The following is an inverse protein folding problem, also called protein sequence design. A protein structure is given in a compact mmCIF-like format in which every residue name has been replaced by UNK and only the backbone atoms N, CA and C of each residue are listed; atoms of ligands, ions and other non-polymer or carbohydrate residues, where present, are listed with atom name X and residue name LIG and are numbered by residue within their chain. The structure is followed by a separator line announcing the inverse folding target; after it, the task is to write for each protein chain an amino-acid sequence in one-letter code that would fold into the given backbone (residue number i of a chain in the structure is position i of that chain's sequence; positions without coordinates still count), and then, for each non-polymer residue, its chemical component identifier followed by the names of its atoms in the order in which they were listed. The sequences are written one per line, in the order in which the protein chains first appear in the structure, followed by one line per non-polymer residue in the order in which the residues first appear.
data_IF_295121384042
#
_entry.id   IF_295121384042
#
_cell.length_a   1.000
_cell.length_b   1.000
_cell.length_c   1.000
_cell.angle_alpha   90.00
_cell.angle_beta   90.00
_cell.angle_gamma   90.00
#
_symmetry.space_group_name_H-M   'P 1'
#
loop_
_entity.id
_entity.type
_entity.pdbx_description
1 polymer ?
#
# COMPACT_ATOMS: atom_id res chain seq x y z
N UNK A 1 -43.31 9.77 -3.36
CA UNK A 1 -41.64 9.80 -3.05
C UNK A 1 -41.63 11.10 -2.27
N UNK A 2 -41.83 11.17 -1.27
CA UNK A 2 -41.79 12.93 -0.35
C UNK A 2 -40.31 13.08 -0.29
N UNK A 3 -40.34 14.01 -1.51
CA UNK A 3 -39.00 15.22 -1.65
C UNK A 3 -39.11 15.86 -0.60
N UNK A 4 -38.95 15.68 0.72
CA UNK A 4 -38.17 16.81 1.78
C UNK A 4 -36.76 16.86 0.89
N UNK A 5 -36.83 18.11 0.43
CA UNK A 5 -35.45 19.28 -0.07
C UNK A 5 -34.67 18.94 1.10
N UNK A 6 -34.00 18.11 1.44
CA UNK A 6 -32.91 18.30 2.65
C UNK A 6 -32.00 19.54 2.65
N UNK A 7 -31.73 20.13 3.44
CA UNK A 7 -30.90 21.32 3.52
C UNK A 7 -29.29 20.64 3.76
N UNK A 8 -28.24 21.12 2.88
CA UNK A 8 -27.11 20.79 2.70
C UNK A 8 -26.61 20.66 3.93
N UNK A 9 -25.50 19.56 4.81
CA UNK A 9 -25.20 19.94 6.05
C UNK A 9 -24.46 21.34 6.33
N UNK A 10 -25.15 22.08 7.14
CA UNK A 10 -24.18 23.32 7.72
C UNK A 10 -24.36 23.47 9.05
N UNK A 11 -23.30 24.28 9.62
CA UNK A 11 -23.93 25.15 10.81
C UNK A 11 -23.20 26.47 10.77
N UNK A 12 -24.06 27.66 10.59
CA UNK A 12 -23.77 29.33 10.34
C UNK A 12 -23.17 29.89 12.12
N UNK A 13 -23.54 28.94 13.13
CA UNK A 13 -23.06 29.65 14.28
C UNK A 13 -21.65 29.51 13.78
N UNK A 14 -21.39 27.78 14.32
CA UNK A 14 -19.65 27.37 13.88
C UNK A 14 -18.51 28.36 12.64
N UNK A 15 -19.74 28.71 11.91
CA UNK A 15 -18.73 29.02 10.75
C UNK A 15 -18.42 30.87 11.06
N UNK A 16 -19.64 31.34 11.67
CA UNK A 16 -19.23 32.56 12.55
C UNK A 16 -17.98 32.15 13.35
N UNK A 17 -18.57 31.82 14.42
CA UNK A 17 -17.11 31.65 15.37
C UNK A 17 -15.62 31.08 15.05
N UNK A 18 -15.70 30.08 13.74
CA UNK A 18 -14.26 30.20 13.28
C UNK A 18 -13.42 31.57 13.04
N UNK A 19 -14.52 32.36 12.02
CA UNK A 19 -14.13 33.64 11.46
C UNK A 19 -14.01 34.75 12.58
N UNK A 20 -14.94 34.34 13.41
CA UNK A 20 -14.40 35.06 15.02
C UNK A 20 -13.31 35.19 15.77
N UNK A 21 -12.97 33.51 15.95
CA UNK A 21 -11.72 33.31 16.48
C UNK A 21 -10.39 34.15 15.41
N UNK A 22 -10.83 33.87 14.55
CA UNK A 22 -9.59 34.51 12.83
C UNK A 22 -9.15 36.12 13.36
N UNK A 23 -10.39 36.46 13.08
CA UNK A 23 -10.14 38.10 13.63
C UNK A 23 -10.12 38.74 14.96
N UNK A 24 -9.86 38.03 16.17
CA UNK A 24 -9.73 38.43 17.28
C UNK A 24 -7.98 38.17 17.45
N UNK A 25 -8.10 36.51 17.22
CA UNK A 25 -6.80 35.94 17.39
C UNK A 25 -6.34 35.50 15.99
N UNK A 26 -5.35 36.66 15.15
CA UNK A 26 -4.79 36.71 14.21
C UNK A 26 -3.94 35.63 14.16
N UNK A 27 -2.89 35.11 14.96
CA UNK A 27 -1.73 34.85 15.11
C UNK A 27 -2.19 33.46 14.91
N UNK A 28 -3.32 32.56 15.24
CA UNK A 28 -4.16 31.35 15.22
C UNK A 28 -3.95 30.93 13.65
N UNK A 29 -4.12 31.73 13.01
CA UNK A 29 -3.56 31.23 11.64
C UNK A 29 -2.30 30.75 10.83
N UNK A 30 -1.51 30.91 12.09
CA UNK A 30 0.16 30.28 11.74
C UNK A 30 -0.20 29.24 12.09
N UNK A 31 -0.60 28.50 13.10
CA UNK A 31 -0.84 27.31 13.31
C UNK A 31 -1.69 26.15 12.99
N UNK A 32 -2.77 26.84 12.77
CA UNK A 32 -4.36 26.25 12.42
C UNK A 32 -4.53 26.80 11.15
N UNK A 33 -4.88 25.52 10.31
CA UNK A 33 -5.37 25.18 8.96
C UNK A 33 -6.31 25.83 8.86
N UNK A 34 -6.89 26.73 8.04
CA UNK A 34 -8.01 27.32 7.34
C UNK A 34 -8.05 27.10 5.96
N UNK A 35 -9.27 26.17 5.29
CA UNK A 35 -9.61 25.92 4.46
C UNK A 35 -11.20 26.70 4.08
N UNK A 36 -11.08 27.98 3.12
CA UNK A 36 -11.87 28.68 2.66
C UNK A 36 -13.32 27.91 2.38
N UNK A 37 -13.17 26.73 1.07
CA UNK A 37 -14.04 25.69 0.57
C UNK A 37 -14.92 25.22 1.89
N UNK A 38 -14.15 24.69 2.88
CA UNK A 38 -15.45 24.01 3.99
C UNK A 38 -16.88 24.97 4.67
N UNK A 39 -16.86 26.53 3.79
CA UNK A 39 -17.79 27.41 4.44
C UNK A 39 -18.71 26.81 3.72
N UNK A 40 -20.05 26.77 4.58
CA UNK A 40 -21.45 26.56 3.74
C UNK A 40 -21.83 27.79 2.69
N UNK A 41 -21.85 29.03 3.25
CA UNK A 41 -22.50 30.51 3.44
C UNK A 41 -21.41 31.22 2.77
N UNK A 42 -21.57 31.78 0.98
CA UNK A 42 -20.80 32.62 0.35
C UNK A 42 -20.51 33.61 0.57
N UNK A 43 -20.51 34.19 1.90
CA UNK A 43 -19.80 35.38 2.70
C UNK A 43 -19.18 34.96 3.49
N UNK A 44 -19.22 34.17 4.24
CA UNK A 44 -18.08 33.72 4.83
C UNK A 44 -16.99 32.76 4.21
N UNK A 45 -16.90 32.22 3.21
CA UNK A 45 -16.61 32.00 2.24
C UNK A 45 -15.25 32.86 1.84
N UNK A 46 -15.68 33.91 1.40
CA UNK A 46 -15.56 35.26 0.74
C UNK A 46 -14.76 35.48 1.97
N UNK A 47 -14.76 35.99 3.16
CA UNK A 47 -13.93 36.39 4.56
C UNK A 47 -13.23 35.11 4.66
N UNK A 48 -13.44 34.07 4.67
CA UNK A 48 -11.94 33.24 4.80
C UNK A 48 -11.05 33.31 3.72
N UNK A 49 -11.52 33.21 2.84
CA UNK A 49 -10.39 33.73 1.62
C UNK A 49 -9.44 35.45 1.29
N UNK A 50 -10.02 35.93 2.34
CA UNK A 50 -9.48 37.10 2.95
C UNK A 50 -8.76 36.92 3.95
N UNK A 51 -8.86 36.10 4.93
CA UNK A 51 -7.96 35.75 6.40
C UNK A 51 -6.97 34.89 5.47
N UNK A 52 -7.18 33.93 4.88
CA UNK A 52 -6.44 33.22 4.60
C UNK A 52 -4.85 34.19 3.70
N UNK A 53 -5.70 35.01 3.02
CA UNK A 53 -4.93 35.66 1.95
C UNK A 53 -3.70 36.95 2.88
N UNK A 54 -4.19 37.66 3.94
CA UNK A 54 -3.36 38.11 4.65
C UNK A 54 -2.17 37.42 5.55
N UNK A 55 -3.22 36.18 6.11
CA UNK A 55 -1.73 34.98 6.26
C UNK A 55 -1.04 34.51 5.45
N UNK A 56 -1.45 34.30 4.47
CA UNK A 56 -0.01 34.07 3.26
C UNK A 56 0.70 35.25 3.28
N UNK A 57 0.03 36.75 3.62
CA UNK A 57 1.31 37.75 3.41
C UNK A 57 1.98 38.18 4.64
N UNK A 58 1.96 37.27 5.59
CA UNK A 58 2.58 37.67 6.66
C UNK A 58 1.79 38.47 7.81
N UNK A 59 1.06 39.12 7.37
CA UNK A 59 -0.12 39.98 7.97
C UNK A 59 -1.23 39.05 8.54
N UNK A 60 -0.92 39.66 10.55
CA UNK A 60 -1.88 38.86 11.23
C UNK A 60 -3.21 39.21 10.65
N UNK A 61 -4.23 38.24 10.38
CA UNK A 61 -5.95 38.82 10.12
C UNK A 61 -5.70 39.63 11.55
N UNK A 62 -7.12 40.28 11.33
CA UNK A 62 -7.84 41.42 12.37
C UNK A 62 -9.22 41.70 11.56
N UNK A 63 -10.09 42.42 12.37
CA UNK A 63 -11.20 43.07 12.01
C UNK A 63 -10.85 43.88 10.69
N UNK A 64 -9.95 44.55 11.40
CA UNK A 64 -9.76 45.99 10.27
C UNK A 64 -8.79 45.67 9.31
N UNK A 65 -7.67 44.59 8.80
CA UNK A 65 -7.19 44.26 8.15
C UNK A 65 -8.12 43.52 7.07
N UNK A 66 -8.84 42.64 7.47
CA UNK A 66 -9.59 41.92 6.68
C UNK A 66 -11.07 42.98 6.07
N UNK A 67 -11.30 43.65 6.86
CA UNK A 67 -12.22 44.61 5.98
C UNK A 67 -11.16 45.39 5.00
N UNK A 68 -10.13 45.85 5.40
CA UNK A 68 -9.37 46.83 3.95
C UNK A 68 -9.09 45.93 3.00
N UNK A 69 -8.93 44.75 2.95
CA UNK A 69 -8.57 43.04 2.46
C UNK A 69 -10.14 43.11 1.35
N UNK A 70 -11.16 43.10 2.04
CA UNK A 70 -12.38 42.51 1.41
C UNK A 70 -12.54 44.26 0.45
N UNK A 71 -12.40 45.52 0.80
CA UNK A 71 -12.44 46.68 0.36
C UNK A 71 -11.99 46.26 -0.65
N UNK A 72 -10.41 46.28 -0.85
CA UNK A 72 -9.53 46.37 -1.97
C UNK A 72 -9.52 45.55 -2.76
N UNK A 73 -10.72 44.21 -2.00
CA UNK A 73 -11.02 43.22 -3.69
C UNK A 73 -12.31 43.26 -4.06
N UNK A 74 -12.86 44.41 -3.90
CA UNK A 74 -14.60 44.46 -4.10
C UNK A 74 -15.44 43.65 -3.66
N UNK A 75 -15.00 43.15 -2.45
CA UNK A 75 -16.44 41.67 -1.90
C UNK A 75 -16.67 42.91 -0.69
N UNK A 76 -15.93 43.79 -0.02
CA UNK A 76 -16.67 44.19 1.09
C UNK A 76 -18.35 44.06 1.18
N UNK A 77 -18.80 44.72 0.53
CA UNK A 77 -20.55 45.04 0.05
C UNK A 77 -21.04 43.75 -0.08
N UNK A 78 -20.64 42.59 -0.64
CA UNK A 78 -20.91 41.33 -1.09
C UNK A 78 -20.87 40.34 -0.05
N UNK A 79 -19.95 40.87 0.92
CA UNK A 79 -20.07 40.08 2.50
C UNK A 79 -21.31 40.90 3.32
N UNK A 80 -22.00 41.29 3.21
CA UNK A 80 -22.22 42.61 4.15
C UNK A 80 -22.07 43.47 4.50
N UNK A 81 -21.05 44.48 4.78
CA UNK A 81 -20.31 44.91 4.68
C UNK A 81 -19.53 45.54 6.21
N UNK A 82 -18.57 45.99 6.60
CA UNK A 82 -18.34 46.11 8.12
C UNK A 82 -18.70 45.35 9.30
N UNK A 83 -20.73 45.83 9.63
CA UNK A 83 -20.98 45.05 10.20
C UNK A 83 -21.49 43.85 10.44
N UNK A 84 -21.19 43.20 9.18
CA UNK A 84 -21.35 41.68 9.12
C UNK A 84 -20.25 40.96 9.64
N UNK A 85 -18.97 41.71 9.19
CA UNK A 85 -18.01 41.43 10.51
C UNK A 85 -17.47 41.42 11.43
N UNK A 86 -17.92 42.98 12.18
CA UNK A 86 -18.17 42.86 13.59
C UNK A 86 -18.98 41.96 14.49
N UNK A 87 -20.15 41.64 13.24
CA UNK A 87 -20.86 40.59 13.90
C UNK A 87 -20.52 39.37 14.26
N UNK A 88 -19.43 38.82 13.07
CA UNK A 88 -18.87 37.88 13.31
C UNK A 88 -17.92 37.77 14.18
N UNK A 89 -17.03 38.74 14.55
CA UNK A 89 -15.93 38.95 15.73
C UNK A 89 -16.85 38.95 16.97
N UNK A 90 -18.29 39.27 17.21
CA UNK A 90 -18.51 39.06 18.81
C UNK A 90 -18.76 37.30 18.85
N UNK A 91 -19.14 36.56 18.06
CA UNK A 91 -19.38 35.28 18.32
C UNK A 91 -18.20 34.26 18.20
N UNK A 92 -17.15 35.07 18.92
CA UNK A 92 -16.11 34.05 19.08
C UNK A 92 -15.48 33.17 19.81
N UNK A 93 -15.04 31.54 19.53
CA UNK A 93 -14.85 30.47 20.11
C UNK A 93 -13.47 30.34 20.55
N UNK A 94 -13.40 30.30 21.96
CA UNK A 94 -11.61 30.35 22.52
C UNK A 94 -10.95 29.26 21.55
N UNK A 95 -9.43 30.24 21.36
CA UNK A 95 -8.25 29.49 20.23
C UNK A 95 -7.98 27.86 20.88
N UNK A 96 -8.55 27.53 22.30
CA UNK A 96 -7.82 26.36 22.79
C UNK A 96 -9.08 25.40 22.24
N UNK A 97 -10.12 25.96 21.56
CA UNK A 97 -11.12 24.94 20.86
C UNK A 97 -11.65 25.18 19.44
N UNK A 98 -10.41 25.96 18.87
CA UNK A 98 -10.36 26.32 17.31
C UNK A 98 -9.95 25.16 16.61
N UNK A 99 -9.38 24.11 17.18
CA UNK A 99 -8.77 23.36 16.46
C UNK A 99 -10.06 21.80 16.20
N UNK A 100 -11.17 21.80 17.07
CA UNK A 100 -12.03 21.01 17.05
C UNK A 100 -13.02 21.57 16.80
N UNK A 101 -13.29 22.93 16.52
CA UNK A 101 -14.18 23.64 15.68
C UNK A 101 -14.17 23.53 14.12
N UNK A 102 -12.89 23.57 13.72
CA UNK A 102 -12.18 23.65 12.77
C UNK A 102 -12.61 21.84 11.80
N UNK A 103 -12.05 21.03 12.76
CA UNK A 103 -12.37 19.76 12.57
C UNK A 103 -14.27 19.47 12.62
N UNK A 104 -14.88 19.73 13.13
CA UNK A 104 -16.64 20.22 12.96
C UNK A 104 -16.71 21.03 11.64
N UNK A 105 -16.45 21.95 11.26
CA UNK A 105 -16.90 22.75 10.07
C UNK A 105 -16.37 21.58 8.76
N UNK A 106 -15.12 20.76 8.68
CA UNK A 106 -14.27 19.74 7.57
C UNK A 106 -15.22 19.01 7.78
N UNK A 107 -15.96 18.33 8.95
CA UNK A 107 -17.13 17.36 8.84
C UNK A 107 -18.40 17.67 8.19
N UNK A 108 -18.78 18.89 8.52
CA UNK A 108 -19.67 19.35 7.70
C UNK A 108 -19.80 19.45 6.07
N UNK A 109 -18.38 19.89 6.03
CA UNK A 109 -18.29 19.81 4.59
C UNK A 109 -18.19 18.36 3.65
N UNK A 110 -17.72 17.66 4.19
CA UNK A 110 -17.46 15.99 3.90
C UNK A 110 -18.67 16.11 4.03
N UNK A 111 -19.58 16.09 4.63
CA UNK A 111 -21.12 15.26 4.10
C UNK A 111 -21.55 15.80 3.61
N UNK A 112 -21.29 17.31 2.60
CA UNK A 112 -21.89 18.06 2.02
C UNK A 112 -21.81 17.33 0.50
N UNK A 113 -20.28 17.45 0.31
CA UNK A 113 -19.52 16.91 -1.08
C UNK A 113 -20.14 15.01 -0.92
N UNK A 114 -20.13 14.47 0.41
CA UNK A 114 -20.88 12.79 -0.28
C UNK A 114 -22.49 13.16 -0.64
N UNK A 115 -23.22 14.16 -0.36
CA UNK A 115 -24.50 14.11 -0.66
C UNK A 115 -24.63 14.75 -1.91
N UNK A 116 -23.58 15.65 -2.31
CA UNK A 116 -23.47 16.20 -4.00
C UNK A 116 -23.40 14.91 -5.05
N UNK A 117 -22.46 14.17 -4.54
CA UNK A 117 -21.70 13.20 -4.97
C UNK A 117 -22.75 12.23 -5.23
N UNK A 118 -23.85 11.89 -4.17
CA UNK A 118 -24.83 10.98 -4.10
C UNK A 118 -25.65 10.99 -4.80
N UNK A 119 -26.24 12.68 -5.08
CA UNK A 119 -26.82 13.10 -6.07
C UNK A 119 -27.01 12.77 -7.42
N UNK A 120 -25.22 13.15 -8.00
CA UNK A 120 -24.72 13.26 -9.16
C UNK A 120 -24.87 11.69 -9.55
N UNK A 121 -24.78 10.58 -8.66
CA UNK A 121 -24.53 9.09 -9.29
C UNK A 121 -26.29 9.00 -9.46
N UNK A 122 -26.98 9.27 -8.31
CA UNK A 122 -28.39 9.09 -8.28
C UNK A 122 -29.05 9.16 -10.21
N UNK A 123 -28.69 10.54 -10.48
CA UNK A 123 -28.93 11.26 -12.39
C UNK A 123 -28.47 10.04 -12.95
N UNK A 124 -26.94 9.88 -12.99
CA UNK A 124 -26.09 9.14 -13.70
C UNK A 124 -26.72 7.62 -13.74
N UNK A 125 -27.37 7.04 -12.91
CA UNK A 125 -27.57 4.96 -12.66
C UNK A 125 -28.94 5.54 -13.49
N UNK A 126 -29.61 6.24 -13.71
CA UNK A 126 -31.10 6.79 -14.87
C UNK A 126 -30.73 6.96 -16.25
N UNK A 127 -29.33 7.29 -16.73
CA UNK A 127 -28.89 7.79 -17.98
C UNK A 127 -28.84 6.57 -18.54
N UNK A 128 -29.17 5.75 -20.05
CA UNK A 128 -29.10 4.71 -20.77
C UNK A 128 -28.06 4.61 -21.70
N UNK A 129 -27.48 6.20 -21.70
CA UNK A 129 -25.94 6.32 -22.23
C UNK A 129 -24.66 6.19 -22.10
N UNK A 130 -24.82 5.93 -20.14
CA UNK A 130 -23.70 6.09 -19.45
C UNK A 130 -23.35 4.40 -19.51
N UNK A 131 -22.26 3.67 -19.62
CA UNK A 131 -21.85 2.69 -19.72
C UNK A 131 -21.61 2.21 -18.17
N UNK A 132 -22.15 0.94 -17.67
CA UNK A 132 -22.50 0.25 -16.10
C UNK A 132 -20.89 0.75 -15.78
N UNK A 133 -19.94 -0.33 -16.00
CA UNK A 133 -18.85 -0.58 -15.82
C UNK A 133 -17.98 0.60 -15.73
N UNK A 134 -18.30 1.72 -16.28
CA UNK A 134 -17.56 3.07 -15.96
C UNK A 134 -18.06 3.92 -14.86
N UNK A 135 -19.73 3.80 -14.64
CA UNK A 135 -20.37 4.17 -13.98
C UNK A 135 -19.69 3.60 -12.24
N UNK A 136 -19.72 2.10 -12.18
CA UNK A 136 -19.26 1.55 -11.21
C UNK A 136 -17.72 2.20 -10.73
N UNK A 137 -17.34 1.93 -11.78
CA UNK A 137 -15.38 2.88 -11.26
C UNK A 137 -15.35 4.01 -11.11
N UNK A 138 -16.10 5.09 -11.86
CA UNK A 138 -16.49 6.52 -11.47
C UNK A 138 -16.96 6.34 -9.64
N UNK A 139 -17.70 5.78 -9.60
CA UNK A 139 -18.39 5.66 -7.94
C UNK A 139 -17.61 5.43 -7.21
N UNK A 140 -16.29 3.89 -7.34
CA UNK A 140 -15.81 3.62 -6.44
C UNK A 140 -14.02 4.89 -6.50
N UNK A 141 -13.52 5.51 -7.66
CA UNK A 141 -13.10 6.09 -7.45
C UNK A 141 -13.31 7.24 -6.80
N UNK A 142 -14.54 8.32 -6.55
CA UNK A 142 -14.77 9.24 -6.02
C UNK A 142 -14.97 8.96 -4.45
N UNK A 143 -15.89 7.85 -4.94
CA UNK A 143 -15.96 7.79 -2.70
C UNK A 143 -14.75 7.66 -2.26
N UNK A 144 -13.38 6.96 -2.64
CA UNK A 144 -11.94 7.02 -2.04
C UNK A 144 -11.42 8.69 -2.17
N UNK A 145 -11.35 9.31 -2.94
CA UNK A 145 -11.58 10.74 -3.08
C UNK A 145 -12.27 11.44 -1.68
N UNK A 146 -13.62 11.18 -1.72
CA UNK A 146 -13.87 11.86 -0.14
C UNK A 146 -13.36 11.60 0.89
N UNK A 147 -12.64 9.96 1.37
CA UNK A 147 -11.68 9.51 2.58
C UNK A 147 -10.53 10.15 2.11
N UNK A 148 -9.45 10.28 1.39
CA UNK A 148 -8.55 10.88 1.10
C UNK A 148 -8.48 12.39 1.52
N UNK A 149 -9.48 13.02 2.21
CA UNK A 149 -9.57 14.53 2.79
C UNK A 149 -8.21 14.28 3.76
N UNK A 150 -7.50 13.68 4.58
CA UNK A 150 -6.69 13.95 5.53
C UNK A 150 -5.11 13.83 4.33
N UNK A 151 -4.99 15.67 4.34
CA UNK A 151 -3.96 15.58 3.58
C UNK A 151 -2.57 15.32 4.17
N UNK A 152 -2.02 14.89 3.47
CA UNK A 152 -0.26 14.35 4.05
C UNK A 152 0.05 15.51 4.97
N UNK A 153 0.33 14.76 6.32
CA UNK A 153 1.04 15.95 6.96
C UNK A 153 2.12 16.16 7.04
N UNK A 154 2.46 17.30 6.81
CA UNK A 154 3.96 17.69 6.39
C UNK A 154 4.71 17.79 7.99
N UNK A 155 5.68 17.02 8.16
CA UNK A 155 6.26 16.46 9.39
C UNK A 155 7.37 17.40 9.55
N UNK A 156 7.79 17.90 10.57
CA UNK A 156 8.79 18.65 10.54
C UNK A 156 10.26 18.04 11.33
N UNK A 157 11.71 18.52 10.37
CA UNK A 157 12.50 17.39 10.54
C UNK A 157 12.50 17.13 12.02
N UNK A 158 12.41 17.37 13.06
CA UNK A 158 12.40 17.14 14.46
C UNK A 158 11.15 16.24 14.86
N UNK A 159 10.42 16.28 14.36
CA UNK A 159 8.94 15.12 14.60
C UNK A 159 9.89 13.88 13.82
N UNK A 160 10.48 13.74 12.49
CA UNK A 160 10.51 12.71 11.81
C UNK A 160 12.26 12.10 12.67
N UNK A 161 13.01 13.13 13.77
CA UNK A 161 14.34 12.59 14.05
C UNK A 161 13.42 12.01 15.52
N UNK A 162 12.73 12.45 16.20
CA UNK A 162 12.38 11.45 17.29
C UNK A 162 11.60 9.98 16.73
N UNK A 163 10.48 10.26 15.57
CA UNK A 163 10.26 8.29 15.04
C UNK A 163 11.28 7.91 14.78
N UNK A 164 12.52 8.17 14.19
CA UNK A 164 13.39 7.54 13.70
C UNK A 164 14.68 6.51 14.96
N UNK A 165 14.59 7.96 16.20
CA UNK A 165 15.38 7.51 17.36
C UNK A 165 14.76 6.47 18.22
N UNK A 166 13.48 6.76 18.06
CA UNK A 166 12.51 5.79 18.83
C UNK A 166 12.93 4.69 18.16
N UNK A 167 12.19 4.28 16.72
CA UNK A 167 12.36 2.98 16.21
C UNK A 167 13.58 2.33 15.99
N UNK A 168 14.93 3.58 16.01
CA UNK A 168 16.29 2.81 16.94
C UNK A 168 16.17 2.12 17.94
N UNK A 169 15.71 2.75 19.05
CA UNK A 169 15.80 2.36 20.26
C UNK A 169 15.14 0.97 20.40
N UNK A 170 14.08 1.19 19.69
CA UNK A 170 13.04 -0.41 20.02
C UNK A 170 13.87 -1.48 19.18
N UNK A 171 14.56 -0.97 17.72
CA UNK A 171 15.18 -2.05 17.18
C UNK A 171 16.37 -3.01 18.12
N UNK A 172 17.25 -1.85 18.64
CA UNK A 172 18.32 -2.32 19.66
C UNK A 172 17.84 -3.43 20.47
N UNK A 173 16.70 -2.99 21.08
CA UNK A 173 16.61 -3.77 22.35
C UNK A 173 15.78 -5.05 22.15
N UNK A 174 14.98 -5.65 20.88
CA UNK A 174 14.38 -6.60 20.45
C UNK A 174 15.34 -7.13 19.09
N UNK A 175 16.55 -7.01 18.56
CA UNK A 175 17.00 -7.81 17.60
C UNK A 175 16.47 -7.95 16.83
N UNK A 176 15.47 -7.99 16.18
CA UNK A 176 14.29 -8.26 15.47
C UNK A 176 14.32 -7.59 14.11
N UNK A 177 13.74 -8.55 13.29
CA UNK A 177 13.49 -7.89 11.71
C UNK A 177 12.45 -6.69 11.64
N UNK A 178 12.91 -5.20 11.46
CA UNK A 178 12.09 -4.37 11.44
C UNK A 178 10.95 -4.37 10.50
N UNK A 179 10.96 -5.11 9.38
CA UNK A 179 9.73 -5.37 8.53
C UNK A 179 9.20 -6.94 8.91
N UNK A 180 8.01 -7.36 7.95
CA UNK A 180 7.71 -8.65 8.35
C UNK A 180 8.68 -9.36 7.62
N UNK A 181 9.47 -10.92 8.63
CA UNK A 181 10.37 -11.53 8.03
C UNK A 181 10.14 -12.68 6.97
N UNK A 182 10.65 -12.70 6.36
CA UNK A 182 10.64 -13.59 5.00
C UNK A 182 10.80 -14.97 5.42
N UNK A 183 11.16 -15.33 6.57
CA UNK A 183 11.89 -16.87 7.01
C UNK A 183 13.25 -17.24 6.02
N UNK A 184 13.75 -16.26 5.08
CA UNK A 184 14.68 -16.97 3.88
C UNK A 184 15.70 -15.77 4.64
N UNK A 185 16.52 -16.69 5.91
CA UNK A 185 17.33 -15.68 6.62
C UNK A 185 18.61 -14.99 5.82
N UNK A 186 18.88 -15.24 4.54
CA UNK A 186 19.46 -14.42 3.78
C UNK A 186 18.94 -13.21 2.96
N UNK A 187 17.79 -13.29 2.87
CA UNK A 187 16.67 -12.38 2.37
C UNK A 187 16.36 -11.37 3.26
N UNK A 188 16.24 -11.45 4.43
CA UNK A 188 16.03 -10.99 5.52
C UNK A 188 17.13 -10.19 6.07
N UNK A 189 18.23 -10.63 6.04
CA UNK A 189 19.63 -10.20 6.25
C UNK A 189 19.90 -9.08 5.25
N UNK A 190 19.65 -9.08 3.94
CA UNK A 190 19.53 -8.28 2.69
C UNK A 190 18.58 -7.11 3.35
N UNK A 191 16.98 -7.33 3.90
CA UNK A 191 16.10 -6.39 3.81
C UNK A 191 15.81 -5.91 5.37
N UNK A 192 16.32 -6.43 6.04
CA UNK A 192 15.57 -6.61 7.62
C UNK A 192 14.10 -7.11 7.80
N UNK A 193 13.66 -7.51 6.51
CA UNK A 193 12.56 -7.90 6.18
C UNK A 193 11.68 -7.42 5.79
N UNK A 194 10.35 -7.61 4.94
CA UNK A 194 9.21 -6.83 4.46
C UNK A 194 9.21 -5.23 5.09
N UNK A 195 9.43 -4.47 4.40
CA UNK A 195 8.85 -3.18 4.88
C UNK A 195 7.85 -2.95 4.15
N UNK A 196 6.49 -1.81 5.40
CA UNK A 196 5.91 -1.11 5.14
C UNK A 196 6.00 -0.49 3.86
N UNK A 197 4.47 0.11 2.78
CA UNK A 197 4.84 0.71 2.22
C UNK A 197 5.92 0.24 0.93
N UNK A 198 6.45 -0.95 0.91
CA UNK A 198 7.57 -1.34 -0.25
C UNK A 198 6.39 -2.21 -1.34
N UNK A 199 6.68 -2.39 -2.85
CA UNK A 199 6.42 -2.76 -4.06
C UNK A 199 7.52 -4.01 -4.18
N UNK A 200 7.77 -5.33 -3.74
CA UNK A 200 8.86 -5.60 -4.12
C UNK A 200 8.18 -6.88 -5.05
N UNK A 201 9.40 -6.85 -6.50
CA UNK A 201 9.12 -7.50 -7.81
C UNK A 201 9.65 -8.86 -7.91
N UNK A 202 8.90 -10.13 -7.50
CA UNK A 202 9.48 -11.09 -7.81
C UNK A 202 9.30 -11.82 -9.63
N UNK A 203 10.89 -12.05 -10.06
CA UNK A 203 10.55 -12.17 -10.97
C UNK A 203 11.61 -12.92 -11.92
N UNK A 204 11.36 -14.02 -13.26
CA UNK A 204 11.89 -14.97 -13.49
C UNK A 204 11.34 -15.67 -14.97
N UNK A 205 11.62 -16.65 -15.61
CA UNK A 205 11.76 -17.38 -16.33
C UNK A 205 9.94 -18.43 -16.11
N UNK A 206 9.61 -18.39 -16.93
CA UNK A 206 8.47 -19.85 -17.27
C UNK A 206 8.97 -20.71 -16.16
N UNK A 207 8.35 -21.49 -15.40
CA UNK A 207 8.81 -22.17 -14.74
C UNK A 207 10.31 -22.37 -13.50
N UNK A 208 10.57 -21.55 -13.78
CA UNK A 208 11.74 -20.86 -12.45
C UNK A 208 11.62 -21.03 -11.39
N UNK A 209 9.77 -20.80 -10.83
CA UNK A 209 9.61 -21.17 -9.84
C UNK A 209 8.86 -19.85 -8.59
N UNK A 210 8.61 -18.94 -9.39
CA UNK A 210 8.36 -17.39 -8.85
C UNK A 210 7.48 -17.96 -7.77
N UNK A 211 5.87 -18.23 -8.50
CA UNK A 211 5.15 -18.24 -7.87
C UNK A 211 4.88 -19.40 -6.63
N UNK A 212 6.13 -20.12 -6.51
CA UNK A 212 6.66 -21.01 -5.17
C UNK A 212 7.49 -20.52 -4.45
N UNK A 213 8.30 -19.31 -4.93
CA UNK A 213 8.50 -18.49 -4.20
C UNK A 213 8.22 -17.38 -3.35
N UNK A 214 7.16 -17.06 -3.90
CA UNK A 214 6.15 -15.98 -3.64
C UNK A 214 5.19 -16.80 -2.37
N UNK A 215 5.15 -18.13 -2.56
CA UNK A 215 4.25 -18.60 -1.67
C UNK A 215 5.15 -18.92 -0.21
N UNK A 216 6.15 -19.19 -0.46
CA UNK A 216 7.41 -19.88 0.28
C UNK A 216 7.12 -18.55 1.20
N UNK A 217 7.36 -17.49 0.95
CA UNK A 217 7.84 -16.05 1.58
C UNK A 217 6.53 -15.81 2.59
N UNK A 218 5.02 -16.01 1.78
CA UNK A 218 4.12 -15.79 2.45
C UNK A 218 3.41 -17.05 3.25
N UNK A 219 4.01 -18.01 3.50
CA UNK A 219 3.71 -19.11 4.19
C UNK A 219 4.41 -18.58 5.51
N UNK A 220 5.51 -18.61 5.23
CA UNK A 220 6.35 -18.07 6.10
C UNK A 220 5.50 -17.06 7.19
N UNK A 221 6.06 -15.76 6.28
CA UNK A 221 5.31 -14.57 7.27
C UNK A 221 3.82 -14.58 7.56
N UNK A 222 3.34 -15.38 6.63
CA UNK A 222 2.06 -15.52 8.31
C UNK A 222 1.95 -16.58 8.99
N UNK A 223 2.51 -17.60 8.77
CA UNK A 223 2.68 -18.61 10.17
C UNK A 223 3.48 -18.64 11.11
N UNK A 224 4.72 -17.80 11.07
CA UNK A 224 5.86 -17.43 11.87
C UNK A 224 5.76 -16.37 12.24
N UNK A 225 5.39 -15.68 11.26
CA UNK A 225 5.53 -13.86 11.81
C UNK A 225 4.31 -13.18 12.12
N UNK A 226 3.40 -13.75 12.04
CA UNK A 226 1.92 -13.23 11.68
C UNK A 226 1.34 -12.14 11.22
N UNK A 227 1.67 -12.48 9.79
CA UNK A 227 1.39 -11.46 8.98
C UNK A 227 -0.07 -12.04 8.34
N UNK A 228 -1.13 -11.06 8.07
CA UNK A 228 -2.45 -10.91 7.70
C UNK A 228 -2.11 -10.44 5.59
N UNK A 229 -2.65 -11.71 5.37
CA UNK A 229 -2.19 -11.93 3.81
C UNK A 229 -3.33 -12.09 2.98
N UNK A 230 -3.11 -11.42 1.63
CA UNK A 230 -4.16 -11.46 0.86
C UNK A 230 -3.24 -12.14 -0.54
N UNK A 231 -3.72 -12.67 -1.19
CA UNK A 231 -3.73 -13.93 -2.80
C UNK A 231 -4.47 -12.91 -3.82
N UNK A 232 -3.69 -12.58 -5.15
CA UNK A 232 -4.91 -12.20 -5.42
C UNK A 232 -4.11 -12.88 -7.05
N UNK A 233 -4.27 -14.25 -7.67
CA UNK A 233 -3.96 -15.04 -8.31
C UNK A 233 -4.53 -15.17 -9.93
N UNK A 234 -3.91 -14.81 -10.87
CA UNK A 234 -5.02 -15.00 -12.33
C UNK A 234 -4.85 -16.40 -12.98
N UNK A 235 -3.94 -16.75 -12.66
CA UNK A 235 -2.81 -18.14 -13.13
C UNK A 235 -3.65 -18.93 -12.50
N UNK A 236 -3.46 -19.37 -11.01
CA UNK A 236 -3.71 -20.46 -10.13
C UNK A 236 -5.28 -19.95 -9.67
N UNK A 237 -5.48 -21.87 -9.37
CA UNK A 237 -7.34 -21.48 -8.34
C UNK A 237 -6.79 -21.56 -7.49
N UNK A 238 -7.71 -21.42 -6.27
CA UNK A 238 -7.54 -21.05 -4.67
C UNK A 238 -7.27 -22.51 -4.50
N UNK A 239 -7.53 -23.70 -5.04
CA UNK A 239 -7.25 -25.19 -4.63
C UNK A 239 -5.75 -25.32 -4.84
N UNK A 240 -5.54 -24.81 -6.56
CA UNK A 240 -3.92 -25.36 -6.46
C UNK A 240 -2.78 -24.30 -5.66
N UNK A 241 -3.22 -23.14 -5.43
CA UNK A 241 -2.43 -22.43 -4.22
C UNK A 241 -2.57 -22.91 -3.08
N UNK A 242 -4.00 -22.98 -2.55
CA UNK A 242 -3.83 -23.79 -1.09
C UNK A 242 -2.74 -25.50 -0.99
N UNK A 243 -2.93 -26.25 -2.40
CA UNK A 243 -2.14 -27.26 -2.25
C UNK A 243 -1.03 -27.03 -2.16
N UNK A 244 -0.42 -26.04 -2.76
CA UNK A 244 1.26 -26.05 -2.71
C UNK A 244 1.38 -25.40 -1.54
N UNK A 245 0.43 -24.47 -0.81
CA UNK A 245 1.00 -24.13 0.23
C UNK A 245 1.63 -25.46 1.43
N UNK A 246 -0.38 -26.32 1.11
CA UNK A 246 0.14 -27.49 1.79
C UNK A 246 1.65 -28.38 2.08
N UNK A 247 1.77 -28.68 0.35
CA UNK A 247 2.68 -28.93 0.16
C UNK A 247 4.03 -28.79 0.49
N UNK A 248 4.74 -27.73 0.93
CA UNK A 248 5.56 -26.69 1.35
C UNK A 248 5.64 -26.97 3.09
N UNK A 249 4.12 -27.17 3.45
CA UNK A 249 3.98 -27.27 4.72
C UNK A 249 4.19 -29.01 5.46
N UNK A 250 3.88 -29.66 4.61
CA UNK A 250 3.65 -31.31 5.52
C UNK A 250 4.83 -32.12 4.41
N UNK A 251 5.44 -31.92 3.46
CA UNK A 251 6.37 -32.52 2.84
C UNK A 251 5.50 -32.92 1.62
N UNK A 252 4.25 -33.26 1.62
CA UNK A 252 3.46 -34.11 0.81
C UNK A 252 3.15 -33.17 -0.62
N UNK A 253 3.56 -33.54 -1.78
CA UNK A 253 3.93 -33.35 -3.24
C UNK A 253 2.22 -32.77 -3.12
N UNK A 254 1.87 -31.31 -4.11
CA UNK A 254 1.03 -30.50 -4.38
C UNK A 254 0.24 -31.22 -5.51
N UNK A 255 0.81 -32.36 -6.01
CA UNK A 255 0.05 -33.02 -7.36
C UNK A 255 -0.64 -34.25 -6.44
N UNK A 256 0.00 -34.83 -5.57
CA UNK A 256 -1.11 -35.94 -4.46
C UNK A 256 -2.11 -35.17 -3.96
N UNK A 257 -1.86 -34.25 -3.19
CA UNK A 257 -2.89 -33.50 -2.76
C UNK A 257 -4.08 -33.02 -3.57
N UNK A 258 -3.61 -32.56 -4.78
CA UNK A 258 -4.89 -32.35 -6.04
C UNK A 258 -5.45 -32.95 -6.62
N UNK A 259 -4.66 -34.16 -7.07
CA UNK A 259 -4.86 -35.91 -7.31
C UNK A 259 -5.91 -36.63 -6.58
N UNK A 260 -5.66 -36.75 -5.28
CA UNK A 260 -6.95 -37.39 -4.17
C UNK A 260 -5.81 -38.63 -4.09
N UNK A 261 -4.67 -38.90 -4.55
CA UNK A 261 -4.17 -40.31 -4.55
C UNK A 261 -3.11 -40.06 -2.97
N UNK A 262 -3.69 -40.00 -2.08
CA UNK A 262 -3.33 -39.80 -0.61
C UNK A 262 -3.23 -41.38 0.42
N UNK A 263 -2.26 -41.50 1.32
CA UNK A 263 -2.54 -42.48 2.07
C UNK A 263 -3.36 -41.88 3.05
N UNK A 264 -3.61 -42.34 3.94
CA UNK A 264 -4.45 -42.72 5.14
C UNK A 264 -3.44 -41.30 6.13
N UNK A 265 -2.44 -42.57 6.25
CA UNK A 265 -1.25 -41.10 7.32
C UNK A 265 -1.28 -39.41 6.67
N UNK A 266 -1.11 -39.49 5.50
CA UNK A 266 -0.73 -38.17 4.70
C UNK A 266 -2.06 -37.82 4.61
N UNK A 267 -2.97 -37.85 4.83
CA UNK A 267 -4.42 -36.89 5.08
C UNK A 267 -4.34 -36.72 6.45
N UNK A 268 -4.31 -37.89 7.50
CA UNK A 268 -4.05 -37.17 8.84
C UNK A 268 -3.20 -36.47 9.13
N UNK A 269 -1.74 -35.89 8.45
CA UNK A 269 -0.81 -35.04 8.51
C UNK A 269 -1.25 -33.69 7.97
N UNK A 270 -2.34 -33.55 6.82
CA UNK A 270 -3.34 -32.50 6.61
C UNK A 270 -3.56 -32.17 7.42
N UNK A 271 -4.49 -32.99 8.20
CA UNK A 271 -5.19 -32.41 8.88
C UNK A 271 -4.47 -31.81 10.56
N UNK A 272 -3.74 -32.63 10.82
CA UNK A 272 -2.77 -31.89 11.98
C UNK A 272 -1.77 -30.57 11.46
N UNK A 273 -1.80 -30.50 10.44
CA UNK A 273 -1.52 -28.99 9.58
C UNK A 273 -2.42 -28.43 9.76
N UNK A 274 -3.46 -28.47 9.00
CA UNK A 274 -4.56 -27.33 8.87
C UNK A 274 -5.33 -26.89 10.66
N UNK A 275 -5.38 -28.07 11.43
CA UNK A 275 -5.32 -27.39 13.44
C UNK A 275 -4.39 -26.43 13.58
N UNK A 276 -3.03 -26.96 13.55
CA UNK A 276 -2.01 -25.79 13.73
C UNK A 276 -1.91 -24.82 13.52
N UNK A 277 -2.37 -24.43 11.87
CA UNK A 277 -2.54 -23.45 11.72
C UNK A 277 -3.64 -22.47 11.36
N UNK A 278 -4.97 -22.67 12.50
CA UNK A 278 -6.53 -22.27 12.44
C UNK A 278 -5.97 -21.14 13.13
N UNK A 279 -6.81 -20.01 12.73
CA UNK A 279 -6.58 -18.79 13.18
C UNK A 279 -5.19 -17.67 12.11
N UNK A 280 -4.94 -18.42 11.11
CA UNK A 280 -4.01 -17.75 10.55
C UNK A 280 -5.01 -17.34 9.04
N UNK A 281 -4.74 -15.91 8.91
CA UNK A 281 -4.88 -15.21 8.18
C UNK A 281 -4.95 -15.07 6.95
N UNK A 282 -5.24 -15.62 6.00
CA UNK A 282 -4.69 -15.54 4.40
C UNK A 282 -5.69 -15.72 3.53
N UNK A 283 -6.04 -15.01 2.73
CA UNK A 283 -7.37 -14.62 1.87
C UNK A 283 -7.13 -14.94 0.16
N UNK A 284 -7.82 -15.98 0.18
CA UNK A 284 -7.51 -15.30 -1.58
C UNK A 284 -8.35 -14.82 -2.25
N UNK A 285 -8.40 -14.07 -3.48
CA UNK A 285 -9.71 -13.68 -4.14
C UNK A 285 -9.27 -14.45 -5.58
N UNK A 286 -10.15 -15.46 -6.12
CA UNK A 286 -10.22 -15.82 -7.35
C UNK A 286 -11.45 -15.09 -8.26
N UNK A 287 -11.51 -13.52 -8.05
CA UNK A 287 -12.29 -12.75 -8.97
C UNK A 287 -11.66 -13.03 -10.64
N UNK A 288 -12.09 -13.56 -12.03
CA UNK A 288 -11.33 -13.82 -12.80
C UNK A 288 -11.58 -11.89 -13.75
N UNK A 289 -11.46 -11.29 -13.26
CA UNK A 289 -11.32 -9.67 -13.53
C UNK A 289 -9.97 -9.02 -13.12
N UNK A 290 -9.50 -9.70 -14.91
CA UNK A 290 -8.39 -8.03 -15.34
C UNK A 290 -7.79 -7.10 -14.49
N UNK A 291 -8.67 -6.53 -13.94
CA UNK A 291 -8.64 -5.16 -13.66
C UNK A 291 -8.30 -4.70 -12.59
N UNK A 292 -6.61 -3.91 -12.70
CA UNK A 292 -6.05 -3.52 -11.55
C UNK A 292 -6.89 -2.62 -10.36
N UNK A 293 -7.89 -2.00 -10.73
CA UNK A 293 -8.30 -0.84 -9.93
C UNK A 293 -9.47 -1.99 -9.18
N UNK A 294 -9.87 -3.02 -9.59
CA UNK A 294 -10.84 -3.93 -8.56
C UNK A 294 -9.95 -4.29 -7.76
N UNK A 295 -8.89 -5.24 -7.76
CA UNK A 295 -8.00 -5.78 -7.03
C UNK A 295 -7.59 -4.65 -5.98
N UNK A 296 -7.05 -2.94 -6.20
CA UNK A 296 -6.71 -2.15 -5.64
C UNK A 296 -7.92 -2.18 -3.97
N UNK A 297 -9.08 -1.93 -4.48
CA UNK A 297 -10.27 -2.13 -4.26
C UNK A 297 -10.77 -2.97 -3.13
N UNK A 298 -10.49 -4.26 -3.68
CA UNK A 298 -10.34 -5.38 -2.93
C UNK A 298 -9.52 -5.21 -1.76
N UNK A 299 -8.00 -4.99 -1.94
CA UNK A 299 -7.35 -4.78 -1.04
C UNK A 299 -7.68 -3.75 -0.19
N UNK A 300 -8.38 -2.41 -0.36
CA UNK A 300 -8.41 -1.85 0.56
C UNK A 300 -9.59 -1.69 1.32
N UNK A 301 -11.09 -3.05 1.16
CA UNK A 301 -12.00 -3.43 1.98
C UNK A 301 -11.37 -4.77 2.41
N UNK A 302 -10.38 -5.30 2.11
CA UNK A 302 -9.73 -6.46 3.49
C UNK A 302 -8.92 -5.41 4.19
N UNK A 303 -8.41 -4.39 3.92
CA UNK A 303 -7.13 -3.52 4.84
C UNK A 303 -8.35 -3.32 6.05
N UNK A 304 -9.28 -2.48 5.45
CA UNK A 304 -10.38 -1.83 6.48
C UNK A 304 -10.77 -3.15 7.29
N UNK A 305 -11.48 -4.58 7.10
CA UNK A 305 -11.91 -5.60 7.56
C UNK A 305 -10.92 -6.31 8.60
N UNK A 306 -10.35 -6.65 8.18
CA UNK A 306 -8.94 -7.61 8.69
C UNK A 306 -7.73 -7.06 8.69
N UNK A 307 -7.69 -5.70 8.62
CA UNK A 307 -5.87 -5.52 9.16
C UNK A 307 -4.97 -5.84 8.60
N UNK A 308 -4.83 -6.61 6.44
CA UNK A 308 -4.41 -7.10 5.72
C UNK A 308 -2.69 -6.16 5.84
N UNK A 309 -1.89 -6.93 6.04
CA UNK A 309 -0.67 -6.17 5.72
C UNK A 309 0.51 -6.47 4.70
N UNK A 310 0.39 -7.53 4.62
CA UNK A 310 0.92 -8.42 3.24
C UNK A 310 0.04 -8.67 1.99
N UNK A 311 0.39 -8.23 1.07
CA UNK A 311 -0.53 -8.49 -0.36
C UNK A 311 0.74 -9.29 -1.18
N UNK A 312 0.25 -10.50 -2.56
CA UNK A 312 0.60 -11.15 -3.21
C UNK A 312 -0.18 -10.90 -4.66
N UNK A 313 0.16 -10.76 -5.71
CA UNK A 313 -0.31 -10.38 -6.47
C UNK A 313 0.81 -11.22 -7.76
N UNK A 314 -0.07 -11.93 -8.38
CA UNK A 314 0.16 -12.41 -9.50
C UNK A 314 -0.24 -12.50 -10.61
N UNK A 315 -0.10 -11.32 -11.64
CA UNK A 315 -0.90 -10.24 -12.48
C UNK A 315 -0.26 -10.47 -13.96
N UNK A 316 0.41 -11.32 -14.53
CA UNK A 316 0.67 -11.51 -15.54
C UNK A 316 -0.23 -11.65 -16.79
N UNK A 317 -1.23 -11.92 -16.47
CA UNK A 317 -2.81 -12.00 -17.61
C UNK A 317 -3.39 -11.10 -17.70
N UNK A 318 -3.36 -9.59 -16.73
CA UNK A 318 -4.24 -8.43 -17.01
C UNK A 318 -3.57 -7.57 -18.24
N UNK A 319 -2.60 -8.48 -19.15
CA UNK A 319 -2.69 -8.07 -20.13
C UNK A 319 -3.43 -9.11 -21.66
N UNK A 320 -3.97 -8.77 -21.92
CA UNK A 320 -4.97 -9.02 -22.96
C UNK A 320 -5.30 -7.50 -24.05
N UNK A 321 -4.30 -8.05 -25.08
CA UNK A 321 -4.62 -7.15 -26.27
C UNK A 321 -3.19 -7.29 -27.35
N UNK A 322 -3.66 -7.62 -28.57
CA UNK A 322 -2.78 -7.86 -29.66
C UNK A 322 -1.68 -6.76 -29.85
N UNK A 323 -1.32 -5.60 -28.92
CA UNK A 323 -0.70 -4.71 -29.28
C UNK A 323 0.33 -4.53 -28.43
N UNK A 324 1.74 -4.97 -28.83
CA UNK A 324 3.05 -5.12 -28.10
C UNK A 324 3.38 -4.02 -27.31
N UNK A 325 2.91 -2.93 -28.07
CA UNK A 325 3.99 -1.39 -27.40
C UNK A 325 2.49 -0.66 -26.25
N UNK A 326 1.66 -1.25 -26.15
CA UNK A 326 0.27 -0.75 -25.04
C UNK A 326 0.91 -1.60 -23.70
N UNK A 327 1.65 -2.97 -24.51
CA UNK A 327 1.34 -3.58 -23.01
C UNK A 327 2.60 -3.29 -21.91
N UNK A 328 3.48 -2.64 -22.58
CA UNK A 328 4.43 -1.83 -21.52
C UNK A 328 4.10 -0.83 -20.65
N UNK A 329 3.10 -0.24 -20.95
CA UNK A 329 2.51 1.02 -20.70
C UNK A 329 1.43 0.83 -19.53
N UNK A 330 0.65 -0.55 -19.88
CA UNK A 330 -0.10 -1.04 -18.70
C UNK A 330 0.92 -1.45 -17.34
N UNK A 331 1.59 -2.57 -17.85
CA UNK A 331 2.67 -2.75 -16.93
C UNK A 331 2.90 -1.87 -16.10
N UNK A 332 3.96 -0.93 -16.35
CA UNK A 332 4.27 -0.03 -15.42
C UNK A 332 2.53 1.13 -15.23
N UNK A 333 1.94 1.00 -15.11
CA UNK A 333 0.30 1.70 -14.56
C UNK A 333 0.31 0.57 -13.50
N UNK A 334 0.01 -0.67 -13.89
CA UNK A 334 -0.07 -1.42 -12.88
C UNK A 334 0.49 -1.21 -11.64
N UNK A 335 2.05 -1.57 -11.66
CA UNK A 335 2.84 -1.35 -10.68
C UNK A 335 2.92 0.26 -9.59
N UNK A 336 2.86 0.94 -10.54
CA UNK A 336 2.82 2.47 -9.76
C UNK A 336 1.51 2.43 -9.09
N UNK A 337 0.45 2.21 -9.85
CA UNK A 337 -0.54 1.42 -8.70
C UNK A 337 -0.80 0.65 -7.41
N UNK A 338 -0.06 -0.74 -8.33
CA UNK A 338 0.40 -1.16 -6.45
C UNK A 338 1.67 -0.77 -5.62
N UNK A 339 2.43 0.38 -6.05
CA UNK A 339 3.35 1.41 -5.02
C UNK A 339 2.35 1.87 -4.59
N UNK A 340 1.62 2.49 -5.24
CA UNK A 340 0.49 3.79 -4.20
C UNK A 340 -0.31 3.25 -3.08
N UNK A 341 -0.90 2.00 -3.70
CA UNK A 341 -1.69 1.35 -2.58
C UNK A 341 -0.40 0.64 -1.51
N UNK A 342 0.51 0.23 -1.42
CA UNK A 342 1.53 -0.58 -0.51
C UNK A 342 1.82 1.16 0.07
N UNK A 343 1.61 2.17 -0.25
CA UNK A 343 2.08 3.60 0.60
C UNK A 343 0.74 3.95 0.83
N UNK A 344 0.11 4.15 0.19
CA UNK A 344 -1.20 4.42 0.86
C UNK A 344 -1.90 3.55 2.17
N UNK A 345 -1.83 2.39 2.15
CA UNK A 345 -1.79 1.37 3.47
C UNK A 345 -1.23 1.20 4.16
N UNK A 346 0.14 1.63 3.84
CA UNK A 346 1.49 1.02 4.82
C UNK A 346 1.80 -0.47 4.45
N UNK A 347 1.16 -1.05 3.57
CA UNK A 347 1.54 -2.55 3.54
C UNK A 347 2.52 -3.11 2.60
N UNK A 348 2.56 -4.56 2.95
CA UNK A 348 4.12 -4.54 1.44
C UNK A 348 3.41 -5.39 0.49
N UNK A 349 3.48 -5.02 -0.64
CA UNK A 349 2.86 -5.37 -2.28
C UNK A 349 4.14 -6.29 -2.59
N UNK A 350 4.05 -7.83 -3.02
CA UNK A 350 4.63 -8.46 -3.67
C UNK A 350 4.07 -8.94 -5.38
N UNK A 351 4.61 -8.27 -6.13
CA UNK A 351 4.09 -8.73 -7.42
C UNK A 351 5.21 -9.53 -8.05
N UNK A 352 4.34 -10.55 -8.79
CA UNK A 352 5.10 -11.56 -9.61
C UNK A 352 4.96 -11.40 -11.05
N UNK A 353 6.08 -10.97 -11.46
CA UNK A 353 6.70 -10.54 -12.88
C UNK A 353 7.37 -11.87 -13.53
N UNK A 354 7.11 -11.61 -15.19
CA UNK A 354 7.73 -12.85 -16.15
C UNK A 354 8.74 -11.52 -16.53
N UNK A 355 9.88 -12.86 -17.10
CA UNK A 355 11.12 -11.93 -17.92
C UNK A 355 11.10 -12.81 -19.14
N UNK A 356 11.30 -11.58 -19.97
CA UNK A 356 11.19 -11.58 -21.41
C UNK A 356 12.67 -12.75 -21.81
N UNK A 357 12.60 -14.07 -22.41
CA UNK A 357 13.23 -14.90 -22.72
C UNK A 357 14.67 -14.70 -23.80
N UNK A 358 15.79 -15.02 -23.55
CA UNK A 358 16.61 -15.19 -24.14
C UNK A 358 17.74 -16.15 -23.35
N UNK A 359 17.39 -16.86 -24.82
CA UNK A 359 18.00 -18.37 -25.00
C UNK A 359 19.71 -18.75 -24.78
N UNK A 360 20.16 -17.19 -25.69
CA UNK A 360 21.56 -16.85 -24.95
C UNK A 360 22.09 -16.18 -23.81
N UNK A 361 21.35 -15.89 -23.12
CA UNK A 361 21.85 -15.06 -21.72
C UNK A 361 20.93 -15.74 -20.96
N UNK A 362 21.13 -16.95 -20.34
CA UNK A 362 19.99 -17.40 -19.01
C UNK A 362 20.09 -16.76 -18.36
N UNK A 363 21.16 -16.44 -17.22
CA UNK A 363 21.00 -15.10 -16.28
C UNK A 363 20.28 -14.59 -16.25
N UNK A 364 19.22 -14.30 -15.43
CA UNK A 364 18.84 -12.67 -15.19
C UNK A 364 18.78 -11.86 -15.32
N UNK A 365 18.66 -10.07 -15.57
CA UNK A 365 19.02 -9.04 -14.99
C UNK A 365 17.58 -7.95 -15.18
N UNK A 366 17.88 -7.09 -14.62
CA UNK A 366 16.63 -5.70 -14.89
C UNK A 366 16.36 -5.47 -16.44
N UNK A 367 16.89 -5.68 -17.09
CA UNK A 367 16.83 -5.27 -18.30
C UNK A 367 15.79 -5.88 -19.04
N UNK A 368 15.62 -7.33 -18.39
CA UNK A 368 15.02 -8.29 -19.44
C UNK A 368 13.70 -8.42 -18.25
N UNK A 369 13.64 -7.55 -17.76
CA UNK A 369 12.03 -7.41 -16.70
C UNK A 369 10.98 -6.86 -17.98
N UNK A 370 9.77 -7.30 -18.38
CA UNK A 370 8.80 -6.74 -19.24
C UNK A 370 8.04 -5.17 -18.65
N UNK A 371 8.53 -3.89 -19.45
CA UNK A 371 8.43 -2.76 -19.30
C UNK A 371 9.38 -2.02 -18.26
N UNK A 372 10.59 -2.72 -18.07
CA UNK A 372 11.96 -2.87 -17.46
C UNK A 372 12.14 -1.15 -16.53
N UNK A 373 12.23 -0.40 -17.54
CA UNK A 373 12.17 0.82 -17.54
C UNK A 373 11.41 1.40 -16.11
N UNK A 374 9.88 1.41 -16.66
CA UNK A 374 9.06 2.17 -15.35
C UNK A 374 9.08 0.84 -13.73
N UNK A 375 8.90 -0.35 -14.66
CA UNK A 375 8.93 -1.32 -13.41
C UNK A 375 9.92 -0.89 -12.49
N UNK A 376 11.32 -0.95 -12.94
CA UNK A 376 12.38 -0.53 -12.10
C UNK A 376 12.44 0.80 -11.27
N UNK A 377 11.81 2.18 -11.88
CA UNK A 377 11.12 3.08 -11.03
C UNK A 377 9.99 3.02 -9.75
N UNK A 378 9.26 2.08 -10.33
CA UNK A 378 8.03 2.05 -9.35
C UNK A 378 8.63 1.03 -8.03
N UNK A 379 9.35 -0.29 -8.09
CA UNK A 379 9.82 -0.99 -7.45
C UNK A 379 10.73 -0.81 -6.16
N UNK A 380 10.63 -1.21 -5.03
CA UNK A 380 11.86 -0.65 -4.50
C UNK A 380 12.64 -1.92 -4.04
N UNK A 381 12.38 -3.15 -4.17
CA UNK A 381 13.14 -3.95 -4.59
C UNK A 381 12.51 -5.39 -5.73
N UNK A 382 13.55 -5.54 -6.30
CA UNK A 382 13.73 -6.61 -7.60
C UNK A 382 14.18 -7.60 -7.19
N UNK A 383 13.61 -8.99 -7.11
CA UNK A 383 13.95 -10.14 -6.71
C UNK A 383 14.33 -10.94 -8.20
N UNK A 384 15.43 -11.12 -8.91
CA UNK A 384 15.64 -12.43 -9.97
C UNK A 384 15.67 -13.91 -9.51
N UNK A 385 15.19 -14.68 -10.15
CA UNK A 385 14.81 -15.96 -10.19
C UNK A 385 15.46 -16.85 -11.09
N UNK A 386 16.83 -17.36 -10.37
CA UNK A 386 17.63 -17.95 -11.50
C UNK A 386 18.04 -19.59 -11.16
N UNK A 387 17.29 -20.46 -12.50
CA UNK A 387 17.87 -21.88 -11.97
C UNK A 387 18.95 -22.60 -12.71
N UNK A 388 20.02 -22.80 -12.96
CA UNK A 388 20.85 -22.82 -13.62
C UNK A 388 20.64 -24.24 -14.17
N UNK A 389 19.77 -25.09 -13.16
CA UNK A 389 19.63 -26.84 -13.72
C UNK A 389 18.74 -26.54 -14.72
N UNK A 390 17.78 -25.75 -15.20
CA UNK A 390 16.71 -25.64 -15.97
C UNK A 390 17.56 -25.65 -17.21
N UNK A 391 18.24 -25.29 -17.32
CA UNK A 391 19.76 -25.27 -18.58
C UNK A 391 20.96 -26.04 -18.58
N UNK A 392 20.72 -27.13 -17.65
CA UNK A 392 22.19 -28.00 -17.32
C UNK A 392 23.36 -27.22 -17.20
N UNK A 393 23.53 -26.31 -16.73
CA UNK A 393 24.48 -24.93 -16.43
C UNK A 393 25.17 -25.24 -15.38
N UNK A 394 26.05 -24.73 -14.44
CA UNK A 394 26.58 -24.55 -13.56
C UNK A 394 26.20 -22.93 -13.17
N UNK A 395 26.24 -22.69 -11.89
CA UNK A 395 26.95 -21.77 -11.52
C UNK A 395 27.77 -20.44 -11.93
N UNK A 396 28.11 -19.39 -12.15
CA UNK A 396 29.09 -18.72 -11.74
C UNK A 396 29.35 -18.58 -11.09
N UNK A 397 31.18 -17.42 -10.36
CA UNK A 397 31.50 -17.02 -8.98
C UNK A 397 30.46 -16.05 -8.57
N UNK A 398 30.27 -16.09 -7.28
CA UNK A 398 30.81 -16.73 -6.47
C UNK A 398 30.54 -18.28 -5.74
N UNK A 399 29.60 -18.71 -6.76
CA UNK A 399 28.88 -19.92 -5.89
C UNK A 399 29.18 -21.28 -7.27
N UNK A 400 30.45 -21.42 -8.04
CA UNK A 400 31.12 -22.41 -9.05
C UNK A 400 31.03 -23.32 -7.75
N UNK A 401 30.93 -23.56 -6.78
CA UNK A 401 31.15 -24.91 -5.58
C UNK A 401 29.75 -25.05 -5.28
N UNK A 402 28.42 -24.70 -5.63
CA UNK A 402 27.17 -24.88 -5.33
C UNK A 402 26.76 -25.79 -6.14
N UNK A 403 25.96 -27.00 -5.85
CA UNK A 403 25.15 -28.00 -6.61
C UNK A 403 24.04 -27.31 -7.09
N UNK A 404 23.93 -27.29 -8.79
CA UNK A 404 22.77 -26.46 -9.50
C UNK A 404 21.82 -27.53 -9.35
N UNK A 405 21.49 -28.75 -9.15
CA UNK A 405 20.33 -29.48 -9.04
C UNK A 405 19.86 -28.94 -7.26
N UNK A 406 18.58 -28.87 -7.14
CA UNK A 406 18.03 -28.65 -6.37
C UNK A 406 18.32 -26.88 -5.41
N UNK A 407 18.88 -25.89 -6.18
CA UNK A 407 19.47 -25.09 -5.90
C UNK A 407 18.55 -23.53 -6.33
N UNK A 408 18.20 -22.82 -5.86
CA UNK A 408 18.49 -21.44 -7.49
C UNK A 408 19.23 -20.17 -6.63
N UNK A 409 19.66 -19.83 -7.43
CA UNK A 409 19.84 -18.19 -7.15
C UNK A 409 18.58 -16.94 -7.38
N UNK A 410 18.68 -16.19 -5.99
CA UNK A 410 17.85 -15.17 -5.85
C UNK A 410 18.87 -14.07 -6.25
N UNK A 411 18.64 -13.16 -7.10
CA UNK A 411 19.69 -11.87 -7.61
C UNK A 411 18.72 -10.94 -6.77
N UNK A 412 19.40 -9.64 -5.87
CA UNK A 412 18.69 -8.92 -5.63
C UNK A 412 18.82 -7.66 -6.91
N UNK A 413 18.21 -7.50 -8.27
CA UNK A 413 19.03 -7.00 -9.03
C UNK A 413 18.92 -4.66 -8.82
N UNK A 414 17.56 -4.56 -7.75
CA UNK A 414 17.13 -3.27 -7.44
C UNK A 414 16.96 -3.57 -6.01
N UNK A 415 17.51 -2.76 -5.05
CA UNK A 415 16.83 -2.30 -3.41
C UNK A 415 17.39 -0.70 -3.24
N UNK A 416 16.51 -0.42 -3.03
CA UNK A 416 16.41 1.34 -2.62
C UNK A 416 17.48 1.50 -1.40
N UNK A 417 16.84 0.70 -0.54
CA UNK A 417 17.89 1.06 0.59
C UNK A 417 18.41 -0.15 1.17
N UNK A 418 18.75 -1.19 0.03
CA UNK A 418 19.50 -2.43 0.38
C UNK A 418 20.66 -2.63 -0.16
N UNK A 419 20.52 -2.13 -1.64
CA UNK A 419 21.78 -2.80 -2.32
C UNK A 419 21.47 -3.76 -3.27
N UNK A 420 22.26 -4.07 -4.10
CA UNK A 420 22.19 -5.34 -5.14
C UNK A 420 23.67 -6.33 -4.33
N UNK A 421 22.84 -7.69 -4.70
CA UNK A 421 23.50 -8.87 -4.38
C UNK A 421 22.86 -9.81 -5.33
N UNK A 422 23.12 -10.96 -4.81
CA UNK A 422 22.59 -12.51 -4.84
C UNK A 422 22.92 -13.53 -3.86
N UNK A 423 22.31 -14.69 -3.32
CA UNK A 423 21.85 -15.23 -2.39
C UNK A 423 21.71 -17.10 -3.06
N UNK A 424 22.17 -17.46 -2.59
CA UNK A 424 21.46 -19.01 -2.76
C UNK A 424 19.95 -19.83 -2.00
N UNK A 425 19.31 -20.36 -2.63
CA UNK A 425 18.08 -21.14 -1.56
C UNK A 425 18.00 -22.47 -2.02
N UNK A 426 17.39 -23.26 -0.77
CA UNK A 426 17.05 -24.52 -1.69
C UNK A 426 15.99 -24.69 -2.11
N UNK A 427 15.66 -25.50 -3.42
CA UNK A 427 14.81 -25.50 -4.01
C UNK A 427 14.19 -26.93 -3.80
N UNK A 428 13.29 -27.37 -3.41
CA UNK A 428 12.88 -28.95 -3.45
C UNK A 428 11.52 -29.03 -4.71
N UNK A 429 11.38 -29.19 -5.59
CA UNK A 429 11.03 -29.82 -6.79
C UNK A 429 9.73 -30.36 -6.37
N UNK A 430 9.47 -31.38 -5.29
CA UNK A 430 8.63 -32.31 -4.78
C UNK A 430 7.33 -31.37 -3.93
N UNK A 431 8.06 -30.96 -3.17
CA UNK A 431 7.01 -29.55 -2.76
C UNK A 431 7.21 -28.37 -3.24
N UNK A 432 7.60 -28.40 -4.66
CA UNK A 432 7.88 -26.68 -4.96
C UNK A 432 7.83 -25.56 -3.74
N UNK A 433 8.51 -26.32 -2.94
CA UNK A 433 9.30 -25.11 -1.62
C UNK A 433 10.58 -24.42 -1.96
N UNK A 434 10.59 -22.88 -1.53
CA UNK A 434 11.73 -22.51 -1.28
C UNK A 434 12.51 -22.91 0.13
N UNK A 435 13.61 -23.07 0.83
CA UNK A 435 14.06 -23.10 2.41
C UNK A 435 15.53 -22.41 2.23
N UNK A 436 15.91 -21.78 3.27
CA UNK A 436 17.35 -21.66 3.34
C UNK A 436 18.25 -22.79 2.82
N UNK A 437 19.56 -21.88 2.56
CA UNK A 437 20.73 -23.44 1.71
C UNK A 437 22.09 -23.24 3.11
N UNK A 438 22.11 -24.32 3.87
CA UNK A 438 23.13 -23.86 4.51
C UNK A 438 24.01 -24.56 3.94
N UNK A 439 25.27 -23.62 3.83
CA UNK A 439 26.58 -24.51 3.07
C UNK A 439 27.43 -24.41 4.05
N UNK A 440 27.67 -25.94 4.67
CA UNK A 440 28.82 -26.57 5.88
C UNK A 440 30.16 -25.86 5.77
N UNK A 441 30.68 -24.67 4.84
CA UNK A 441 31.75 -24.37 5.02
C UNK A 441 32.25 -22.89 3.86
N UNK A 442 32.37 -21.89 4.58
CA UNK A 442 32.53 -20.33 4.20
C UNK A 442 31.43 -19.41 3.94
N UNK A 443 31.15 -19.19 5.45
CA UNK A 443 30.72 -17.53 5.22
C UNK A 443 31.47 -16.91 6.71
N UNK A 444 32.56 -16.37 6.59
CA UNK A 444 33.82 -15.83 7.44
C UNK A 444 32.94 -14.63 7.98
N UNK A 445 31.31 -14.09 8.01
CA UNK A 445 30.95 -13.44 8.63
C UNK A 445 29.58 -14.13 9.82
N UNK A 446 29.88 -15.08 9.84
CA UNK A 446 28.74 -16.27 10.29
C UNK A 446 29.29 -16.25 12.28
N UNK A 447 29.26 -15.23 12.83
CA UNK A 447 29.03 -15.10 14.16
C UNK A 447 27.91 -14.15 15.10
N UNK A 448 26.83 -14.32 14.31
CA UNK A 448 25.77 -14.01 15.12
C UNK A 448 25.04 -15.07 15.97
N UNK A 449 25.19 -15.59 16.54
CA UNK A 449 23.60 -16.87 17.14
C UNK A 449 23.08 -15.43 17.99
N UNK A 450 21.77 -15.54 17.89
CA UNK A 450 21.16 -14.91 18.98
C UNK A 450 21.36 -15.50 20.69
N UNK A 451 22.32 -14.60 21.26
CA UNK A 451 22.51 -14.49 22.66
C UNK A 451 21.22 -14.92 23.60
N UNK A 452 21.38 -16.14 23.32
CA UNK A 452 20.17 -16.66 24.35
C UNK A 452 21.39 -16.55 25.96
N UNK A 453 20.06 -15.85 26.83
CA UNK A 453 19.66 -15.72 28.21
C UNK A 453 20.87 -16.11 29.27
N UNK A 454 21.57 -14.30 29.32
CA UNK A 454 22.23 -14.53 30.61
C UNK A 454 21.39 -14.40 31.77
N UNK A 455 21.44 -15.67 33.49
CA UNK A 455 20.54 -14.70 34.09
C UNK A 455 22.09 -14.36 34.88
N UNK A 456 21.24 -12.58 35.19
CA UNK A 456 21.57 -12.03 36.40
C UNK A 456 20.23 -10.80 36.67
#
# INVERSE_FOLDING_TARGET
MNNQSHTPPHDLELEQAIIGTFLIEGNAILENRLNPDWFYKPENIMIAKAICNLGKQGTPPDLLQATIQLKKEGNLENVGGPLYLSESARKVASAANLKHHLKNLQELFLRRQLATFAQKQYYKSFDPTIDLDDLLIEYQNNILNVLDFNEAEIVSLDQSFEKVIEQAKRNREGGNITGIGTGLFKLDNFTNGMQKGDLIIIAGETSAGKTSLGISILKNAVFNFGARAAVYSLEMTNSQLSSRLFSQETGISAKRILSGYMTPQEIETLEIAKEKRKGALMFYDERSNNNIDTICASIRRLHLKYKINLVMVDYLQIISGDERKADETKIAEIARKLKNIARELEITVIALSQLRRSPDRPKPNIARLRGSGQLEEAADIVLLLYRPEMYNIKYDDPFTAIPNTGTAQVIIGKGRNIGTGSFILRFNPETSGFTNYIHATVDPDEHLEPKSKTPY
#
